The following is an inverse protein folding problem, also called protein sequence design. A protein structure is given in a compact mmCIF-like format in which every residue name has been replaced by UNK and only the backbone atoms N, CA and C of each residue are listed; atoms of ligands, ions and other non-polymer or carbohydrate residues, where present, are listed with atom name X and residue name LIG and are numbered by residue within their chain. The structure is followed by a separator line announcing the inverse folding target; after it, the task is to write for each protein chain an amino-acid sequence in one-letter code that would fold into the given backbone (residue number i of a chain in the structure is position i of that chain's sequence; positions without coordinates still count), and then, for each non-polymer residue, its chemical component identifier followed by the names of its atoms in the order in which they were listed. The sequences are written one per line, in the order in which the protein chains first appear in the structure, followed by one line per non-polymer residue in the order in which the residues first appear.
data_IF_746160721942
#
_entry.id   IF_746160721942
#
_cell.length_a   1.000
_cell.length_b   1.000
_cell.length_c   1.000
_cell.angle_alpha   90.00
_cell.angle_beta   90.00
_cell.angle_gamma   90.00
#
_symmetry.space_group_name_H-M   'P 1'
#
loop_
_entity.id
_entity.type
_entity.pdbx_description
1 polymer ?
#
# COMPACT_ATOMS: atom_id res chain seq x y z
N UNK A 1 -19.19 -20.06 32.35
CA UNK A 1 -19.60 -19.76 31.01
C UNK A 1 -20.44 -18.25 30.79
N UNK A 2 -19.63 -17.50 30.99
CA UNK A 2 -20.21 -15.90 30.93
C UNK A 2 -20.65 -15.63 29.90
N UNK A 3 -21.70 -15.32 29.96
CA UNK A 3 -22.21 -14.61 28.16
C UNK A 3 -21.83 -13.04 28.31
N UNK A 4 -20.82 -12.59 28.13
CA UNK A 4 -20.40 -11.06 27.54
C UNK A 4 -21.73 -10.68 26.53
N UNK A 5 -22.38 -10.33 26.96
CA UNK A 5 -23.64 -9.13 26.14
C UNK A 5 -22.69 -7.91 25.64
N UNK A 6 -22.37 -8.55 24.62
CA UNK A 6 -22.35 -7.68 23.58
C UNK A 6 -22.91 -6.14 22.56
N UNK A 7 -22.94 -5.15 23.53
CA UNK A 7 -23.72 -4.11 23.76
C UNK A 7 -23.35 -4.17 22.27
N UNK A 8 -24.20 -3.97 21.17
CA UNK A 8 -24.39 -3.33 19.74
C UNK A 8 -24.27 -2.00 19.67
N UNK A 9 -23.47 -1.21 19.74
CA UNK A 9 -23.04 0.17 19.91
C UNK A 9 -24.07 0.46 18.22
N UNK A 10 -25.55 1.58 18.68
CA UNK A 10 -26.37 1.71 17.57
C UNK A 10 -25.37 2.78 16.79
N UNK A 11 -24.17 3.42 17.29
CA UNK A 11 -23.05 4.72 16.26
C UNK A 11 -23.27 4.12 14.88
N UNK A 12 -23.47 4.73 13.91
CA UNK A 12 -22.89 4.72 12.36
C UNK A 12 -21.66 4.66 12.17
N UNK A 13 -21.80 3.74 11.29
CA UNK A 13 -20.13 3.38 11.08
C UNK A 13 -19.41 4.57 10.74
N UNK A 14 -17.99 5.02 10.84
CA UNK A 14 -17.39 6.66 10.98
C UNK A 14 -16.54 5.56 10.05
N UNK A 15 -15.91 6.75 9.41
CA UNK A 15 -14.81 6.23 8.43
C UNK A 15 -14.38 7.79 8.73
N UNK A 16 -12.83 7.96 9.35
CA UNK A 16 -12.02 9.19 9.34
C UNK A 16 -11.16 9.37 8.73
N UNK A 17 -9.74 10.51 8.37
CA UNK A 17 -8.90 10.30 8.27
C UNK A 17 -8.20 10.60 9.73
N UNK A 18 -7.51 10.32 10.18
CA UNK A 18 -6.96 10.59 11.18
C UNK A 18 -5.55 11.23 10.92
N UNK A 19 -4.67 11.43 9.96
CA UNK A 19 -3.32 11.56 9.25
C UNK A 19 -3.19 11.73 8.16
N UNK A 20 -2.78 12.42 7.51
CA UNK A 20 -2.41 12.73 5.93
C UNK A 20 -1.36 13.57 5.78
N UNK A 21 0.30 12.97 5.57
CA UNK A 21 0.98 13.94 4.84
C UNK A 21 1.78 13.69 3.78
N UNK A 22 2.68 14.63 3.66
CA UNK A 22 3.40 14.39 2.47
C UNK A 22 4.37 14.43 2.89
N UNK A 23 5.33 13.14 2.88
CA UNK A 23 6.65 13.13 3.64
C UNK A 23 7.78 13.85 3.21
N UNK A 24 7.98 13.55 1.81
CA UNK A 24 8.78 14.46 0.56
C UNK A 24 8.10 14.21 -0.98
N UNK A 25 8.73 14.55 -1.65
CA UNK A 25 8.07 14.63 -3.25
C UNK A 25 7.29 13.11 -3.27
N UNK A 26 8.11 12.03 -2.94
CA UNK A 26 7.57 10.32 -3.56
C UNK A 26 6.94 9.94 -2.15
N UNK A 27 7.22 10.08 -1.21
CA UNK A 27 6.49 9.67 0.15
C UNK A 27 5.31 10.36 0.91
N UNK A 28 4.04 9.50 0.71
CA UNK A 28 2.87 9.87 0.92
C UNK A 28 2.53 9.04 2.14
N UNK A 29 1.98 9.46 3.59
CA UNK A 29 1.54 8.69 4.84
C UNK A 29 0.27 9.15 4.86
N UNK A 30 -1.33 8.21 5.16
CA UNK A 30 -1.61 8.42 5.42
C UNK A 30 -2.26 7.25 6.89
N UNK A 31 -3.36 7.41 7.78
CA UNK A 31 -3.73 6.83 8.70
C UNK A 31 -5.53 7.21 8.96
N UNK A 32 -6.20 5.89 8.84
CA UNK A 32 -7.58 6.10 8.47
C UNK A 32 -8.11 5.22 9.67
N UNK A 33 -9.18 5.83 10.56
CA UNK A 33 -9.64 4.97 11.59
C UNK A 33 -10.94 4.64 10.74
N UNK A 34 -11.85 3.34 11.18
CA UNK A 34 -13.22 2.61 11.19
C UNK A 34 -13.39 2.31 11.97
N UNK A 35 -14.96 2.43 12.90
CA UNK A 35 -15.10 1.94 13.69
C UNK A 35 -16.50 2.31 13.96
N UNK A 36 -17.61 1.99 14.67
CA UNK A 36 -17.55 1.07 15.56
C UNK A 36 -17.45 -0.37 14.57
N UNK A 37 -16.78 -1.32 14.39
CA UNK A 37 -16.71 -2.83 13.85
C UNK A 37 -17.43 -3.78 15.11
N UNK A 38 -18.57 -5.18 14.38
CA UNK A 38 -18.65 -6.22 14.97
C UNK A 38 -17.09 -6.60 15.10
N UNK A 39 -17.56 -7.88 16.71
CA UNK A 39 -16.12 -8.32 16.73
C UNK A 39 -16.15 -9.87 15.25
N UNK A 40 -14.29 -9.88 14.73
CA UNK A 40 -14.24 -10.59 13.73
C UNK A 40 -14.47 -9.99 12.12
N UNK A 41 -15.07 -8.40 12.31
CA UNK A 41 -14.93 -7.89 10.81
C UNK A 41 -14.06 -6.94 10.93
N UNK A 42 -13.03 -6.32 11.46
CA UNK A 42 -12.10 -5.82 11.26
C UNK A 42 -10.72 -6.42 11.06
N UNK A 43 -11.00 -8.00 11.41
CA UNK A 43 -9.84 -9.41 10.79
C UNK A 43 -10.46 -8.97 8.87
N UNK A 44 -11.24 -9.24 8.65
CA UNK A 44 -11.68 -9.48 7.93
C UNK A 44 -11.50 -8.50 6.72
N UNK A 45 -11.94 -7.25 7.13
CA UNK A 45 -11.76 -5.84 6.39
C UNK A 45 -10.22 -5.59 6.02
N UNK A 46 -9.36 -5.98 7.27
CA UNK A 46 -7.85 -5.73 7.05
C UNK A 46 -6.79 -6.81 6.30
N UNK A 47 -7.66 -8.03 6.06
CA UNK A 47 -7.37 -9.06 5.45
C UNK A 47 -7.41 -8.60 3.90
N UNK A 48 -8.66 -7.90 3.60
CA UNK A 48 -9.01 -8.04 2.20
C UNK A 48 -8.31 -6.61 1.93
N UNK A 49 -8.35 -5.47 2.75
CA UNK A 49 -7.46 -4.19 2.37
C UNK A 49 -6.22 -4.49 2.10
N UNK A 50 -5.74 -5.16 2.86
CA UNK A 50 -4.03 -5.28 2.56
C UNK A 50 -3.69 -6.20 1.49
N UNK A 51 -4.68 -7.16 1.18
CA UNK A 51 -4.20 -8.07 -0.32
C UNK A 51 -4.42 -7.06 -1.21
N UNK A 52 -6.15 -6.10 -1.44
CA UNK A 52 -6.15 -5.08 -2.34
C UNK A 52 -4.85 -3.91 -2.97
N UNK A 53 -4.26 -3.62 -1.88
CA UNK A 53 -3.24 -2.67 -1.39
C UNK A 53 -2.03 -3.21 -2.19
N UNK A 54 -1.87 -4.42 -2.01
CA UNK A 54 -0.55 -4.80 -2.29
C UNK A 54 -0.68 -5.81 -4.00
N UNK A 55 -1.79 -6.11 -4.41
CA UNK A 55 -1.82 -7.19 -5.27
C UNK A 55 -2.62 -6.29 -6.32
N UNK A 56 -3.85 -5.58 -6.03
CA UNK A 56 -4.60 -4.76 -7.05
C UNK A 56 -4.37 -3.58 -7.47
N UNK A 57 -3.64 -2.47 -7.09
CA UNK A 57 -3.33 -1.27 -7.11
C UNK A 57 -2.69 -1.47 -8.37
N UNK A 58 -3.36 -0.55 -9.66
CA UNK A 58 -2.76 -0.24 -10.39
C UNK A 58 -1.52 0.66 -10.33
N UNK A 59 -0.46 -0.08 -11.05
CA UNK A 59 0.60 1.05 -11.24
C UNK A 59 1.42 1.58 -12.16
N UNK A 60 2.02 2.53 -12.80
CA UNK A 60 2.78 2.29 -13.93
C UNK A 60 3.92 1.98 -13.50
N UNK A 61 4.86 1.23 -14.16
CA UNK A 61 6.16 0.88 -14.09
C UNK A 61 7.26 0.80 -15.41
N UNK A 62 8.69 0.84 -15.37
CA UNK A 62 8.86 0.69 -16.10
C UNK A 62 9.19 -0.50 -16.42
N UNK A 63 8.54 -0.76 -17.88
CA UNK A 63 8.43 -2.19 -18.45
C UNK A 63 9.53 -2.79 -19.49
N UNK A 64 10.37 -1.89 -20.13
CA UNK A 64 11.53 -2.29 -21.14
C UNK A 64 12.51 -0.37 -21.15
N UNK A 65 14.18 -0.56 -21.36
CA UNK A 65 14.64 0.57 -21.67
C UNK A 65 15.69 -0.03 -22.64
N UNK A 66 15.33 0.35 -23.99
CA UNK A 66 16.67 0.52 -25.16
C UNK A 66 18.07 1.13 -25.21
N UNK A 67 18.42 0.84 -25.11
CA UNK A 67 19.83 1.47 -25.52
C UNK A 67 20.34 1.54 -26.94
N UNK A 68 21.20 2.93 -26.98
CA UNK A 68 21.43 2.36 -28.93
C UNK A 68 22.73 1.97 -29.33
N UNK A 69 23.99 1.91 -27.72
CA UNK A 69 25.11 1.80 -28.03
C UNK A 69 25.14 0.49 -27.27
N UNK A 70 24.35 -0.07 -26.36
CA UNK A 70 24.75 -1.44 -25.54
C UNK A 70 24.34 -2.44 -25.93
N UNK A 71 24.74 -3.61 -26.55
CA UNK A 71 24.50 -4.67 -27.03
C UNK A 71 23.12 -5.68 -26.26
N UNK A 72 23.81 -5.71 -24.77
CA UNK A 72 23.76 -5.98 -23.98
C UNK A 72 23.55 -6.24 -22.42
N UNK A 73 22.68 -5.83 -21.40
CA UNK A 73 22.98 -5.40 -20.08
C UNK A 73 24.08 -5.53 -19.00
N UNK A 74 24.75 -6.26 -19.62
CA UNK A 74 26.01 -6.63 -19.04
C UNK A 74 27.77 -6.04 -19.46
N UNK A 75 26.75 -5.15 -20.67
CA UNK A 75 28.50 -4.05 -21.13
C UNK A 75 28.14 -3.03 -20.08
N UNK A 76 29.92 -2.34 -20.00
CA UNK A 76 30.52 -1.63 -19.38
C UNK A 76 30.53 -0.18 -20.43
N UNK A 77 29.31 0.83 -20.13
CA UNK A 77 29.78 2.08 -20.76
C UNK A 77 30.72 2.73 -20.63
N UNK A 78 31.79 3.49 -21.72
CA UNK A 78 32.90 4.49 -20.93
C UNK A 78 32.29 5.69 -20.64
N UNK A 79 32.73 5.62 -19.18
CA UNK A 79 32.19 6.87 -18.66
C UNK A 79 30.87 7.14 -17.92
N UNK A 80 30.61 5.91 -17.04
CA UNK A 80 29.52 5.30 -16.34
C UNK A 80 30.10 4.55 -15.05
N UNK A 81 29.88 4.85 -14.34
CA UNK A 81 30.53 4.04 -12.96
C UNK A 81 29.38 2.89 -12.52
N UNK A 82 28.52 3.00 -12.33
CA UNK A 82 26.95 2.24 -12.40
C UNK A 82 27.19 1.08 -13.49
N UNK A 83 27.07 -0.47 -12.81
CA UNK A 83 26.52 -0.98 -13.78
C UNK A 83 25.27 -1.00 -14.40
N UNK A 84 25.03 -1.55 -15.32
CA UNK A 84 23.41 -0.86 -16.59
C UNK A 84 22.28 -2.39 -15.58
N UNK A 85 22.13 -3.12 -15.20
CA UNK A 85 21.75 -4.50 -13.94
C UNK A 85 21.95 -2.93 -12.65
#
# INVERSE_FOLDING_TARGET
MGQEKVTVSTQPLQWKCVESRADSKRLYYGRFLLAPLMRGQADTIGIAMRRALLGEIEGTCITHAKSEKIPHEYSTIVGIQESIH
#
